data_IF_028575208789
#
_entry.id   IF_028575208789
#
_cell.length_a   1.000
_cell.length_b   1.000
_cell.length_c   1.000
_cell.angle_alpha   90.00
_cell.angle_beta   90.00
_cell.angle_gamma   90.00
#
_symmetry.space_group_name_H-M   'P 1'
#
loop_
_entity.id
_entity.type
_entity.pdbx_description
1 polymer ?
#
# COMPACT_ATOMS: atom_id res chain seq x y z
N UNK A 1 -4.56 -19.87 -7.12
CA UNK A 1 -4.79 -21.51 -6.57
C UNK A 1 -2.83 -21.78 -6.47
N UNK A 2 -2.34 -22.66 -5.92
CA UNK A 2 -0.98 -23.45 -5.67
C UNK A 2 -1.09 -24.72 -5.89
N UNK A 3 -0.11 -25.36 -6.90
CA UNK A 3 -0.21 -26.56 -7.37
C UNK A 3 1.36 -26.48 -6.98
N UNK A 4 1.40 -27.93 -5.87
CA UNK A 4 3.13 -28.73 -6.25
C UNK A 4 3.10 -29.86 -6.89
N UNK A 5 3.72 -29.71 -7.89
CA UNK A 5 3.93 -31.55 -8.62
C UNK A 5 5.06 -32.29 -7.93
N UNK A 6 4.78 -33.93 -8.00
CA UNK A 6 5.87 -34.72 -8.23
C UNK A 6 7.45 -34.24 -8.75
N UNK A 7 8.40 -34.43 -9.23
CA UNK A 7 8.70 -34.86 -7.98
C UNK A 7 9.26 -33.81 -6.66
N UNK A 8 8.83 -32.60 -6.92
CA UNK A 8 9.19 -31.28 -5.34
C UNK A 8 8.06 -31.88 -4.59
N UNK A 9 6.78 -32.16 -4.91
CA UNK A 9 6.20 -32.74 -4.05
C UNK A 9 6.47 -34.08 -3.48
N UNK A 10 7.19 -34.47 -2.82
CA UNK A 10 7.87 -35.60 -2.54
C UNK A 10 6.90 -37.54 -1.88
N UNK A 11 5.65 -36.32 -1.21
CA UNK A 11 4.55 -37.10 -0.70
C UNK A 11 3.45 -37.15 -1.48
N UNK A 12 3.59 -36.88 -2.43
CA UNK A 12 2.44 -36.80 -3.75
C UNK A 12 1.63 -35.45 -4.27
N UNK A 13 0.92 -34.74 -4.96
CA UNK A 13 0.70 -33.58 -5.14
C UNK A 13 -0.41 -32.37 -4.29
N UNK A 14 0.65 -31.47 -4.19
CA UNK A 14 -0.27 -30.75 -2.88
C UNK A 14 -0.81 -29.50 -3.28
N UNK A 15 -2.26 -29.27 -3.17
CA UNK A 15 -3.20 -28.52 -4.12
C UNK A 15 -3.55 -27.30 -2.48
N UNK A 16 -3.29 -25.87 -2.89
CA UNK A 16 -3.88 -25.16 -1.72
C UNK A 16 -4.47 -24.07 -2.83
N UNK A 17 -5.94 -24.06 -2.20
CA UNK A 17 -6.86 -22.66 -2.94
C UNK A 17 -7.35 -21.70 -2.03
N UNK A 18 -6.82 -20.46 -2.78
CA UNK A 18 -7.09 -19.25 -1.76
C UNK A 18 -8.62 -19.16 -2.68
N UNK A 19 -9.62 -18.85 -1.66
CA UNK A 19 -10.93 -17.87 -2.54
C UNK A 19 -11.04 -16.76 -1.14
N UNK A 20 -11.19 -15.91 -2.24
CA UNK A 20 -11.56 -14.74 -2.08
C UNK A 20 -13.01 -14.10 -1.50
N UNK A 21 -13.16 -13.72 -0.40
CA UNK A 21 -14.77 -13.62 -0.06
C UNK A 21 -15.00 -11.82 -0.86
N UNK A 22 -16.19 -11.99 -1.23
CA UNK A 22 -16.30 -10.59 -1.66
C UNK A 22 -17.28 -10.24 -0.54
N UNK A 23 -16.67 -9.44 0.67
CA UNK A 23 -17.39 -8.72 1.89
C UNK A 23 -16.41 -7.39 1.32
N UNK A 24 -17.17 -6.09 1.61
CA UNK A 24 -16.51 -5.00 1.86
C UNK A 24 -16.93 -4.79 2.88
N UNK A 25 -15.58 -4.90 3.51
CA UNK A 25 -15.23 -4.11 4.93
C UNK A 25 -15.28 -2.60 5.09
N UNK A 26 -15.40 -1.73 5.68
CA UNK A 26 -15.38 -0.40 6.00
C UNK A 26 -14.40 -0.10 6.95
N UNK A 27 -13.48 1.02 7.22
CA UNK A 27 -12.28 1.82 7.94
C UNK A 27 -12.74 0.97 9.65
N UNK A 28 -14.11 1.70 9.73
CA UNK A 28 -14.61 1.34 11.06
C UNK A 28 -14.43 -0.33 11.54
N UNK A 29 -14.53 -1.30 10.64
CA UNK A 29 -13.75 -2.51 11.11
C UNK A 29 -12.80 -3.17 11.62
N UNK A 30 -11.99 -1.89 11.92
CA UNK A 30 -10.40 -2.10 12.07
C UNK A 30 -10.29 -1.33 13.41
N UNK A 31 -10.86 -0.15 13.72
CA UNK A 31 -10.64 1.10 14.44
C UNK A 31 -11.72 1.93 14.59
N UNK A 32 -11.35 2.92 15.79
CA UNK A 32 -12.70 3.70 16.49
C UNK A 32 -13.35 4.53 15.75
N UNK A 33 -14.40 5.03 15.28
CA UNK A 33 -14.60 6.52 14.43
C UNK A 33 -13.75 7.40 14.66
N UNK A 34 -13.16 7.74 15.37
CA UNK A 34 -11.81 8.87 15.35
C UNK A 34 -11.23 8.65 14.70
N UNK A 35 -10.51 8.02 14.82
CA UNK A 35 -9.41 7.06 13.93
C UNK A 35 -10.13 6.56 12.50
N UNK A 36 -10.88 6.67 11.61
CA UNK A 36 -11.54 6.21 10.59
C UNK A 36 -12.18 8.05 10.03
N UNK A 37 -12.06 8.92 11.18
CA UNK A 37 -12.16 10.12 10.82
C UNK A 37 -10.75 10.73 10.26
N UNK A 38 -9.75 10.19 10.83
CA UNK A 38 -8.65 10.23 10.47
C UNK A 38 -8.07 9.74 9.07
N UNK A 39 -8.80 8.52 9.01
CA UNK A 39 -8.13 8.11 7.54
C UNK A 39 -8.99 8.51 6.59
N UNK A 40 -10.44 8.73 6.44
CA UNK A 40 -11.03 9.57 5.43
C UNK A 40 -10.43 11.17 5.19
N UNK A 41 -9.98 11.62 6.40
CA UNK A 41 -9.25 13.01 6.40
C UNK A 41 -8.18 13.20 4.98
N UNK A 42 -7.29 12.08 5.70
CA UNK A 42 -6.08 11.66 4.99
C UNK A 42 -6.12 11.52 3.42
N UNK A 43 -7.05 10.12 3.11
CA UNK A 43 -7.42 9.70 1.94
C UNK A 43 -8.17 11.19 1.31
N UNK A 44 -8.97 12.06 1.38
CA UNK A 44 -9.56 13.16 0.89
C UNK A 44 -8.16 13.90 0.57
N UNK A 45 -7.34 14.25 1.66
CA UNK A 45 -5.93 15.55 1.28
C UNK A 45 -5.09 14.67 0.27
N UNK A 46 -5.42 13.62 -0.33
CA UNK A 46 -4.57 12.88 -1.27
C UNK A 46 -3.23 12.65 -0.57
N UNK A 47 -2.67 11.96 0.84
CA UNK A 47 -2.16 11.21 0.95
C UNK A 47 -1.75 10.35 0.72
N UNK A 48 0.07 10.13 0.52
CA UNK A 48 0.27 8.95 0.37
C UNK A 48 0.54 8.14 1.47
N UNK A 49 -0.01 7.07 1.05
CA UNK A 49 -0.65 6.17 2.33
C UNK A 49 0.21 4.85 2.40
N UNK A 50 1.05 4.27 3.22
CA UNK A 50 1.45 2.93 3.09
C UNK A 50 0.98 2.24 4.26
N UNK A 51 0.14 0.90 3.49
CA UNK A 51 -0.13 -0.10 5.42
C UNK A 51 0.47 -1.00 5.13
N UNK A 52 1.09 -1.02 6.84
CA UNK A 52 1.93 -1.54 7.07
C UNK A 52 1.56 -3.25 8.10
N UNK A 53 2.05 -4.12 8.38
CA UNK A 53 1.57 -4.56 9.14
C UNK A 53 2.05 -6.85 8.89
N UNK A 54 1.93 -7.80 9.65
CA UNK A 54 2.61 -8.40 9.22
C UNK A 54 1.77 -9.66 8.42
N UNK A 55 1.81 -10.72 8.39
CA UNK A 55 1.18 -11.60 7.66
C UNK A 55 0.04 -11.66 8.04
N UNK A 56 -1.85 -11.89 7.82
CA UNK A 56 -2.93 -11.92 7.96
C UNK A 56 -3.10 -10.92 9.15
N UNK A 57 -2.37 -9.70 8.64
CA UNK A 57 -2.99 -8.30 10.16
C UNK A 57 -4.16 -7.91 8.74
N UNK A 58 -4.25 -8.18 7.51
CA UNK A 58 -5.59 -7.50 6.62
C UNK A 58 -5.04 -5.90 6.20
N UNK A 59 -4.00 -6.13 5.73
CA UNK A 59 -3.39 -5.11 4.75
C UNK A 59 -3.71 -4.52 3.19
N UNK A 60 -4.06 -5.84 3.07
CA UNK A 60 -5.02 -5.45 1.33
C UNK A 60 -6.65 -5.53 1.89
N UNK A 61 -7.26 -5.77 2.69
CA UNK A 61 -8.62 -5.69 2.95
C UNK A 61 -8.64 -4.24 3.53
N UNK A 62 -7.60 -3.89 4.65
CA UNK A 62 -8.01 -2.33 4.68
C UNK A 62 -7.85 -1.71 3.73
N UNK A 63 -6.51 -2.08 3.17
CA UNK A 63 -6.35 -0.47 1.64
C UNK A 63 -7.35 -0.39 0.62
N UNK A 64 -8.77 -1.92 0.72
CA UNK A 64 -9.62 -2.06 -0.22
C UNK A 64 -10.83 -0.88 0.66
N UNK A 65 -10.58 -0.89 1.92
CA UNK A 65 -11.53 -0.08 3.03
C UNK A 65 -11.27 1.32 2.57
N UNK A 66 -10.08 1.64 2.48
CA UNK A 66 -8.83 3.08 2.15
C UNK A 66 -9.55 3.67 1.03
N UNK A 67 -9.88 2.61 -0.21
CA UNK A 67 -10.04 3.19 -1.61
C UNK A 67 -11.85 3.52 -1.45
N UNK A 68 -12.68 2.89 -0.33
CA UNK A 68 -13.95 3.78 -0.31
C UNK A 68 -13.94 4.84 0.06
N UNK A 69 -13.49 5.78 0.67
CA UNK A 69 -13.04 7.23 0.71
C UNK A 69 -12.47 7.76 -0.27
N UNK A 70 -12.18 7.27 -1.56
CA UNK A 70 -11.55 8.44 -2.97
C UNK A 70 -12.83 8.80 -3.11
N UNK A 71 -12.49 9.69 -4.01
CA UNK A 71 -13.53 10.42 -4.33
C UNK A 71 -14.18 10.00 -5.99
N UNK A 72 -15.32 9.83 -5.56
CA UNK A 72 -15.58 9.26 -7.44
C UNK A 72 -15.38 8.99 -8.27
N UNK A 73 -14.81 10.70 -8.96
CA UNK A 73 -14.72 11.12 -10.07
C UNK A 73 -13.17 10.44 -10.37
N UNK A 74 -12.27 9.90 -9.27
CA UNK A 74 -10.88 9.55 -9.40
C UNK A 74 -10.73 8.42 -10.31
N UNK A 75 -9.70 8.68 -11.22
CA UNK A 75 -9.55 7.02 -11.95
C UNK A 75 -8.29 6.70 -10.50
N UNK A 76 -8.94 5.21 -10.47
CA UNK A 76 -7.60 4.47 -9.67
C UNK A 76 -7.21 2.81 -10.81
N UNK A 77 -5.99 2.86 -10.05
CA UNK A 77 -5.11 1.90 -11.16
C UNK A 77 -4.52 1.03 -9.91
N UNK A 78 -5.02 -0.02 -10.06
CA UNK A 78 -4.68 -1.19 -9.28
C UNK A 78 -3.73 -2.17 -9.67
N UNK A 79 -2.25 -2.70 -9.14
CA UNK A 79 -1.28 -3.18 -9.54
C UNK A 79 -1.19 -4.25 -8.28
N UNK A 80 -1.08 -5.69 -8.70
CA UNK A 80 -1.12 -6.64 -8.04
C UNK A 80 -0.21 -8.19 -8.41
N UNK A 81 0.42 -8.81 -7.47
CA UNK A 81 0.54 -9.87 -7.82
C UNK A 81 -0.19 -11.01 -7.91
N UNK A 82 -1.11 -10.97 -7.32
CA UNK A 82 -2.68 -11.94 -7.70
C UNK A 82 -3.78 -10.83 -7.00
N UNK A 83 -4.89 -11.00 -8.10
CA UNK A 83 -5.80 -9.95 -8.10
C UNK A 83 -6.67 -9.93 -6.64
N UNK A 84 -6.50 -9.12 -5.87
CA UNK A 84 -6.89 -9.25 -4.32
C UNK A 84 -8.40 -8.13 -4.08
N UNK A 85 -7.89 -7.25 -4.53
CA UNK A 85 -8.66 -6.01 -4.52
C UNK A 85 -9.96 -5.91 -5.28
N UNK A 86 -11.16 -4.87 -4.64
CA UNK A 86 -12.68 -5.01 -5.42
C UNK A 86 -13.13 -3.80 -5.02
N UNK A 87 -12.84 -2.79 -5.99
CA UNK A 87 -12.62 -1.21 -5.72
C UNK A 87 -14.00 -1.21 -5.72
N UNK A 88 -14.97 -0.36 -5.28
CA UNK A 88 -16.26 0.56 -5.94
C UNK A 88 -16.03 1.39 -6.30
N UNK A 89 -15.28 2.24 -6.46
CA UNK A 89 -14.94 2.83 -7.19
C UNK A 89 -14.85 2.25 -8.58
N UNK A 90 -16.29 3.83 -9.94
CA UNK A 90 -16.37 3.73 -11.09
C UNK A 90 -15.35 4.01 -11.94
N UNK A 91 -14.30 4.51 -11.93
CA UNK A 91 -12.79 4.37 -12.59
C UNK A 91 -11.87 3.67 -12.29
N UNK A 92 -11.69 2.17 -12.66
CA UNK A 92 -10.76 1.05 -12.21
C UNK A 92 -10.59 0.32 -12.98
N UNK A 93 -9.21 0.42 -13.16
CA UNK A 93 -8.22 -0.30 -13.90
C UNK A 93 -7.48 -1.56 -13.32
N UNK A 94 -7.35 -2.55 -13.63
CA UNK A 94 -7.28 -3.46 -12.13
C UNK A 94 -6.16 -4.69 -13.35
N UNK A 95 -4.51 -4.17 -12.95
CA UNK A 95 -3.59 -5.05 -13.15
C UNK A 95 -2.80 -6.12 -12.81
N UNK A 96 -2.55 -6.80 -13.10
CA UNK A 96 -2.54 -8.56 -12.51
C UNK A 96 -1.30 -9.10 -12.89
N UNK A 97 0.07 -9.14 -12.27
CA UNK A 97 1.12 -9.37 -12.75
C UNK A 97 0.80 -11.09 -13.07
N UNK A 98 1.87 -11.37 -14.19
CA UNK A 98 1.87 -12.93 -14.64
C UNK A 98 3.00 -13.73 -14.67
N UNK A 99 3.27 -14.87 -14.23
CA UNK A 99 4.77 -15.33 -13.80
C UNK A 99 4.51 -15.91 -15.62
N UNK A 100 5.99 -16.44 -15.46
CA UNK A 100 6.66 -16.89 -17.14
C UNK A 100 5.58 -18.06 -17.45
N UNK A 101 5.32 -18.43 -18.91
CA UNK A 101 4.18 -19.43 -18.80
C UNK A 101 5.76 -20.81 -19.51
N UNK A 102 5.44 -22.02 -19.35
CA UNK A 102 6.39 -23.41 -20.22
C UNK A 102 6.14 -23.20 -21.43
N UNK A 103 4.95 -22.79 -22.16
CA UNK A 103 4.84 -22.66 -23.50
C UNK A 103 5.84 -20.77 -23.83
N UNK A 104 6.70 -20.37 -23.17
CA UNK A 104 7.61 -19.99 -23.81
C UNK A 104 7.18 -17.87 -23.97
N UNK A 105 6.17 -18.19 -22.40
CA UNK A 105 5.28 -16.68 -23.00
C UNK A 105 5.99 -15.54 -21.28
N UNK A 106 6.49 -14.60 -21.62
CA UNK A 106 7.56 -14.23 -20.45
C UNK A 106 6.57 -13.54 -19.60
N UNK A 107 7.25 -13.52 -18.06
CA UNK A 107 6.49 -13.06 -17.31
C UNK A 107 6.29 -11.41 -17.23
N UNK A 108 5.09 -10.92 -16.76
CA UNK A 108 4.52 -9.60 -16.40
C UNK A 108 5.27 -9.20 -15.29
N UNK A 109 6.11 -8.78 -14.60
CA UNK A 109 6.17 -7.96 -12.94
C UNK A 109 5.47 -7.20 -13.12
N UNK A 110 5.54 -6.78 -11.65
CA UNK A 110 4.58 -5.35 -10.96
C UNK A 110 5.22 -4.32 -10.96
N UNK A 111 6.95 -3.82 -11.63
CA UNK A 111 7.34 -3.34 -12.14
C UNK A 111 6.99 -2.66 -13.75
N UNK A 112 7.16 -3.78 -14.15
CA UNK A 112 6.62 -3.26 -15.75
C UNK A 112 5.24 -2.70 -15.56
N UNK A 113 4.11 -3.19 -14.75
CA UNK A 113 2.61 -3.03 -14.81
C UNK A 113 2.83 -1.40 -14.32
N UNK A 114 3.57 -1.26 -13.40
CA UNK A 114 3.57 0.11 -12.67
C UNK A 114 4.28 1.41 -13.65
N UNK A 115 4.98 0.90 -14.50
CA UNK A 115 5.85 1.53 -15.53
C UNK A 115 4.33 2.12 -16.70
N UNK A 116 3.70 0.55 -17.34
CA UNK A 116 2.21 0.93 -17.87
C UNK A 116 1.23 1.67 -17.38
N UNK A 117 1.49 1.65 -15.95
CA UNK A 117 0.17 2.65 -15.25
C UNK A 117 0.29 3.61 -15.16
N UNK A 118 1.37 4.61 -15.52
CA UNK A 118 1.82 5.82 -15.46
C UNK A 118 1.30 6.56 -16.73
N UNK A 119 0.89 5.57 -17.74
CA UNK A 119 0.95 6.08 -19.40
C UNK A 119 -0.91 5.98 -19.34
N UNK A 120 -1.57 5.10 -18.49
CA UNK A 120 -3.03 5.43 -18.52
C UNK A 120 -3.67 6.58 -17.81
N UNK A 121 -3.21 7.17 -17.24
CA UNK A 121 -3.63 8.66 -16.49
C UNK A 121 -4.29 8.37 -15.51
N UNK A 122 -3.75 7.99 -14.42
CA UNK A 122 -4.17 7.64 -13.27
C UNK A 122 -4.37 8.86 -12.42
N UNK A 123 -5.43 9.21 -11.66
CA UNK A 123 -5.42 9.76 -10.72
C UNK A 123 -4.84 9.19 -9.34
N UNK A 124 -4.62 7.85 -9.22
CA UNK A 124 -3.94 7.14 -8.09
C UNK A 124 -3.64 5.82 -8.31
N UNK A 125 -2.60 5.81 -7.66
CA UNK A 125 -1.62 3.91 -7.69
C UNK A 125 -2.27 3.16 -6.46
N UNK A 126 -2.56 2.15 -7.05
CA UNK A 126 -3.42 1.61 -5.78
C UNK A 126 -2.26 -0.14 -5.65
N UNK A 127 -1.15 -0.36 -5.18
CA UNK A 127 -0.20 -1.05 -5.50
C UNK A 127 -0.53 -2.09 -3.92
N UNK A 128 -0.87 -3.45 -4.39
CA UNK A 128 -1.57 -4.36 -3.65
C UNK A 128 -0.25 -5.00 -2.37
N UNK A 129 1.08 -5.37 -2.74
CA UNK A 129 2.19 -5.05 -2.63
C UNK A 129 3.28 -4.69 -2.48
N UNK A 130 3.99 -4.23 -2.24
CA UNK A 130 5.88 -4.25 -2.46
C UNK A 130 6.40 -4.62 -1.78
N UNK A 131 7.01 -5.71 -2.66
CA UNK A 131 7.83 -6.36 -2.23
C UNK A 131 9.26 -7.16 -3.10
N UNK A 132 9.54 -5.56 -3.95
CA UNK A 132 11.15 -6.21 -4.93
C UNK A 132 11.05 -4.77 -5.48
N UNK A 133 11.92 -4.80 -6.94
CA UNK A 133 12.30 -3.37 -7.46
C UNK A 133 11.29 -2.77 -7.33
N UNK A 134 10.08 -2.95 -7.54
CA UNK A 134 9.20 -2.39 -7.87
C UNK A 134 9.27 -0.67 -6.62
N UNK A 135 9.45 -0.87 -5.54
CA UNK A 135 9.49 -0.28 -4.66
C UNK A 135 10.47 1.25 -4.86
N UNK A 136 11.32 1.23 -6.02
CA UNK A 136 12.03 2.63 -6.59
C UNK A 136 10.96 3.36 -7.32
N UNK A 137 10.32 2.51 -8.18
CA UNK A 137 9.64 2.89 -9.58
C UNK A 137 7.93 3.55 -8.36
N UNK A 138 7.84 3.15 -7.91
CA UNK A 138 6.80 3.46 -6.89
C UNK A 138 6.83 4.99 -5.96
N UNK A 139 8.17 4.49 -5.24
CA UNK A 139 8.40 5.91 -5.17
C UNK A 139 8.95 7.43 -5.96
N UNK A 140 9.74 7.30 -6.91
CA UNK A 140 9.37 7.96 -8.42
C UNK A 140 8.40 8.29 -8.46
N UNK A 141 7.26 7.46 -8.88
CA UNK A 141 5.53 7.72 -8.94
C UNK A 141 4.84 8.98 -8.21
N UNK A 142 5.52 8.60 -7.04
CA UNK A 142 4.74 9.18 -5.80
C UNK A 142 5.67 10.90 -5.46
N UNK A 143 7.02 10.40 -6.55
CA UNK A 143 7.77 11.98 -6.26
C UNK A 143 7.00 13.20 -7.73
N UNK A 144 6.81 12.64 -8.40
CA UNK A 144 6.03 12.83 -9.77
C UNK A 144 4.71 13.33 -10.20
N UNK A 145 3.98 13.55 -9.05
CA UNK A 145 2.67 13.96 -9.13
C UNK A 145 1.51 12.86 -8.70
N UNK A 146 2.03 11.65 -8.50
CA UNK A 146 0.80 10.37 -8.27
C UNK A 146 0.51 10.19 -6.87
N UNK A 147 -0.07 11.58 -6.51
CA UNK A 147 -0.64 11.61 -5.45
C UNK A 147 -1.54 11.09 -4.68
N UNK A 148 -2.01 11.03 -3.29
CA UNK A 148 -3.30 9.75 -2.70
C UNK A 148 -3.10 8.20 -2.97
N UNK A 149 -1.58 8.44 -3.59
CA UNK A 149 -1.54 6.56 -3.75
C UNK A 149 -1.43 5.79 -2.32
N UNK A 150 -1.96 4.61 -2.60
CA UNK A 150 -1.98 4.23 -1.72
C UNK A 150 -1.11 2.38 -2.00
N UNK A 151 -0.41 2.07 -0.61
CA UNK A 151 0.17 0.54 -1.31
C UNK A 151 0.02 -0.39 0.18
N UNK A 152 0.43 -1.79 -0.05
CA UNK A 152 0.94 -2.01 1.20
C UNK A 152 2.66 -2.63 1.63
N UNK A 153 2.84 -3.07 2.45
CA UNK A 153 4.34 -3.52 2.98
C UNK A 153 4.25 -4.13 4.22
N UNK A 154 4.90 -5.49 3.73
CA UNK A 154 4.83 -6.26 4.92
C UNK A 154 5.96 -5.82 6.11
N UNK A 155 5.45 -5.33 7.02
CA UNK A 155 6.89 -4.24 8.05
C UNK A 155 6.51 -5.05 9.70
N UNK A 156 7.00 -4.66 10.83
CA UNK A 156 7.08 -5.50 12.39
C UNK A 156 6.64 -3.84 12.90
N UNK A 157 6.83 -2.61 12.41
CA UNK A 157 6.51 -1.33 12.95
C UNK A 157 6.46 -0.38 11.56
N UNK A 158 6.41 0.93 11.83
CA UNK A 158 5.78 1.93 10.94
C UNK A 158 7.74 2.34 10.55
N UNK A 159 8.52 2.35 11.35
CA UNK A 159 10.11 2.84 11.07
C UNK A 159 10.55 1.48 9.72
N UNK A 160 10.68 0.29 10.37
CA UNK A 160 10.77 -0.75 9.70
C UNK A 160 9.95 -0.91 8.05
N UNK A 161 8.76 -0.43 7.63
CA UNK A 161 8.48 0.03 6.81
C UNK A 161 9.07 0.69 5.71
N UNK A 162 9.13 1.76 6.28
CA UNK A 162 10.23 2.84 5.96
C UNK A 162 11.62 2.57 5.71
N UNK A 163 11.85 1.41 6.36
CA UNK A 163 13.84 1.31 6.18
C UNK A 163 13.86 0.05 5.11
N UNK A 164 12.73 -0.43 5.10
CA UNK A 164 12.16 -2.13 3.83
C UNK A 164 11.95 -1.48 2.70
N UNK A 165 11.32 -0.28 2.52
CA UNK A 165 10.92 0.68 1.27
C UNK A 165 12.45 0.77 0.71
N UNK A 166 13.02 1.32 1.41
CA UNK A 166 14.49 2.20 0.76
C UNK A 166 15.42 0.72 0.67
N UNK A 167 15.24 -0.63 1.64
CA UNK A 167 16.19 -1.34 1.17
C UNK A 167 15.11 -1.92 -0.50
N UNK A 168 13.97 -1.89 -0.36
CA UNK A 168 13.57 -2.00 -1.86
C UNK A 168 13.65 -1.70 -3.09
N UNK A 169 13.96 -0.55 -2.71
CA UNK A 169 13.88 0.80 -3.89
C UNK A 169 15.62 0.64 -3.60
N UNK A 170 16.11 0.60 -3.61
CA UNK A 170 17.96 -0.12 -3.93
C UNK A 170 18.12 -1.27 -4.94
N UNK A 171 16.83 -2.10 -4.45
CA UNK A 171 17.45 -3.31 -5.58
C UNK A 171 16.57 -3.23 -6.90
N UNK A 172 15.86 -1.46 -7.13
CA UNK A 172 15.31 -0.84 -8.27
C UNK A 172 15.94 -0.24 -9.03
N UNK A 173 17.28 0.29 -8.16
CA UNK A 173 18.25 1.61 -8.76
C UNK A 173 19.50 1.32 -8.26
N UNK A 174 19.95 0.15 -8.97
CA UNK A 174 21.52 -0.07 -9.05
C UNK A 174 22.72 1.26 -8.44
N UNK A 175 23.52 1.91 -7.29
CA UNK A 175 24.15 2.86 -7.95
C UNK A 175 23.51 4.04 -6.79
N UNK A 176 22.29 4.09 -6.36
CA UNK A 176 21.96 5.38 -5.44
C UNK A 176 22.24 4.84 -4.07
N UNK A 177 22.87 5.84 -3.53
CA UNK A 177 23.10 5.76 -1.81
C UNK A 177 21.74 5.75 -1.42
N UNK A 178 22.00 4.88 -0.21
CA UNK A 178 21.35 4.42 0.77
C UNK A 178 20.21 6.40 1.22
N UNK A 179 20.98 7.09 1.65
CA UNK A 179 20.60 8.26 2.25
C UNK A 179 19.85 9.23 1.22
N UNK A 180 20.20 9.06 -0.34
CA UNK A 180 19.35 9.70 -1.05
C UNK A 180 18.41 8.45 -1.40
N UNK A 181 18.27 7.21 -0.84
CA UNK A 181 17.33 6.72 -1.21
C UNK A 181 16.25 6.59 0.44
N UNK A 182 16.51 6.96 1.26
CA UNK A 182 15.56 7.38 2.36
C UNK A 182 15.42 8.82 2.00
N UNK A 183 15.36 9.34 1.78
CA UNK A 183 15.58 11.22 1.67
C UNK A 183 14.55 11.16 0.86
N UNK A 184 14.67 10.60 -0.24
CA UNK A 184 13.26 9.94 -1.65
C UNK A 184 11.85 9.47 -0.92
N UNK A 185 12.45 8.03 -0.52
CA UNK A 185 11.06 7.51 0.52
C UNK A 185 10.29 8.60 1.19
N UNK A 186 11.29 9.38 2.34
CA UNK A 186 10.43 10.30 3.19
C UNK A 186 10.25 11.86 2.65
N UNK A 187 10.46 12.28 1.40
CA UNK A 187 9.89 12.67 0.56
C UNK A 187 8.23 12.25 -0.13
N UNK A 188 8.33 10.78 -0.99
CA UNK A 188 7.26 10.28 -1.17
C UNK A 188 6.25 9.98 -0.57
N UNK A 189 6.31 9.90 0.46
CA UNK A 189 5.30 9.03 1.46
C UNK A 189 4.67 9.79 3.12
N UNK A 190 3.62 10.00 2.76
CA UNK A 190 3.01 11.05 4.25
C UNK A 190 2.84 10.48 5.27
N UNK A 191 2.32 8.96 5.29
CA UNK A 191 1.37 8.26 6.28
C UNK A 191 2.46 6.59 6.23
N UNK A 192 2.64 6.67 7.21
CA UNK A 192 2.63 5.00 7.57
C UNK A 192 1.13 4.48 8.99
N UNK A 193 0.13 3.75 7.76
CA UNK A 193 -0.61 2.87 8.97
C UNK A 193 -0.22 1.37 9.04
N UNK A 194 0.05 1.29 10.68
CA UNK A 194 0.38 -0.11 11.12
C UNK A 194 -0.74 -0.83 12.03
N UNK A 195 -1.25 -2.19 11.10
CA UNK A 195 -2.26 -3.14 11.43
C UNK A 195 -1.38 -4.45 11.74
N UNK A 196 -1.87 -4.48 13.21
CA UNK A 196 -1.91 -5.65 14.26
C UNK A 196 -3.45 -6.75 13.88
N UNK A 197 -2.73 -7.72 14.32
CA UNK A 197 -4.19 -8.63 14.29
C UNK A 197 -3.92 -8.70 16.70
N UNK A 198 -5.05 -8.45 16.88
CA UNK A 198 -5.00 -9.15 18.83
C UNK A 198 -4.98 -10.36 19.02
N UNK A 199 -5.06 -10.38 20.30
CA UNK A 199 -5.32 -11.76 21.10
C UNK A 199 -6.21 -12.80 20.46
N UNK A 200 -7.39 -11.79 20.48
CA UNK A 200 -8.87 -12.49 20.51
C UNK A 200 -8.99 -12.83 18.84
N UNK A 201 -7.94 -12.23 17.85
CA UNK A 201 -7.98 -12.82 16.92
C UNK A 201 -8.18 -11.87 15.64
N UNK A 202 -9.42 -10.84 16.27
CA UNK A 202 -9.40 -9.50 15.70
C UNK A 202 -8.39 -8.81 14.86
N UNK A 203 -8.75 -7.85 13.89
CA UNK A 203 -7.45 -6.85 13.52
C UNK A 203 -7.77 -5.07 13.81
N UNK A 204 -6.64 -4.90 13.82
CA UNK A 204 -7.32 -3.64 14.58
C UNK A 204 -5.84 -2.81 13.73
N UNK A 205 -6.19 -0.99 13.38
CA UNK A 205 -5.19 0.05 13.52
C UNK A 205 -4.45 -0.07 14.46
N UNK A 206 -2.79 -0.34 14.41
CA UNK A 206 -2.41 0.20 16.00
C UNK A 206 -1.90 1.63 15.80
N UNK A 207 -1.59 1.95 15.10
CA UNK A 207 -0.52 3.13 15.04
C UNK A 207 -0.68 3.76 13.74
N UNK A 208 -1.02 5.10 14.07
CA UNK A 208 -0.76 5.89 12.44
C UNK A 208 0.73 7.07 13.18
N UNK A 209 1.62 6.99 12.14
CA UNK A 209 2.47 7.45 11.66
C UNK A 209 2.60 8.71 10.63
N UNK A 210 2.77 9.87 10.99
CA UNK A 210 3.24 10.78 9.76
C UNK A 210 4.32 10.55 9.52
N UNK A 211 4.92 10.41 8.09
CA UNK A 211 6.73 10.79 8.01
C UNK A 211 6.97 11.92 8.17
N UNK A 212 7.97 11.96 8.77
CA UNK A 212 9.03 13.54 9.12
C UNK A 212 9.32 13.63 7.82
N UNK A 213 9.19 15.24 7.44
CA UNK A 213 10.05 15.21 6.63
C UNK A 213 11.60 15.16 6.23
N UNK A 214 12.50 15.10 5.07
CA UNK A 214 14.02 14.76 5.05
C UNK A 214 14.50 15.27 6.22
N UNK A 215 14.80 16.66 6.50
CA UNK A 215 15.25 17.26 6.74
C UNK A 215 15.49 17.34 8.59
N UNK A 216 14.06 16.37 9.00
CA UNK A 216 13.91 15.92 10.13
C UNK A 216 14.62 15.10 10.92
N UNK A 217 14.96 15.61 11.90
CA UNK A 217 15.68 13.94 12.66
C UNK A 217 14.81 13.05 13.13
N UNK A 218 13.79 13.52 13.74
CA UNK A 218 12.48 12.33 13.62
C UNK A 218 12.26 11.91 12.69
N UNK A 219 11.97 10.48 12.35
CA UNK A 219 11.50 9.71 11.08
C UNK A 219 10.08 9.73 10.68
N UNK A 220 9.48 9.68 12.15
CA UNK A 220 7.86 10.31 11.66
C UNK A 220 7.55 10.82 13.15
N UNK A 221 6.00 11.27 13.30
CA UNK A 221 5.54 12.10 14.15
C UNK A 221 4.36 11.28 14.31
N UNK A 222 3.95 10.08 15.76
CA UNK A 222 2.54 9.45 16.02
C UNK A 222 1.54 10.18 16.08
N UNK A 223 0.44 9.97 15.16
CA UNK A 223 -0.80 10.62 15.07
C UNK A 223 -1.99 9.79 15.74
N UNK A 224 -1.87 8.34 15.98
CA UNK A 224 -2.43 7.63 17.09
C UNK A 224 -1.86 6.80 17.91
N UNK A 225 -1.97 7.47 19.14
CA UNK A 225 -1.36 6.80 20.17
C UNK A 225 -1.52 4.77 20.41
N UNK A 226 -0.92 4.32 20.79
CA UNK A 226 -1.22 3.05 21.19
C UNK A 226 -2.24 2.52 22.86
N UNK A 227 -2.94 3.72 22.98
CA UNK A 227 -4.30 3.38 23.71
C UNK A 227 -5.31 3.87 22.90
N UNK A 228 -5.33 4.31 21.12
CA UNK A 228 -6.10 4.03 20.45
C UNK A 228 -6.68 6.07 20.45
N UNK A 229 -6.05 6.61 21.01
CA UNK A 229 -6.53 7.99 21.17
C UNK A 229 -5.50 8.69 19.74
N UNK A 230 -6.19 9.21 19.13
CA UNK A 230 -5.93 10.82 18.35
C UNK A 230 -4.95 11.60 19.12
N UNK A 231 -3.63 11.89 19.15
CA UNK A 231 -2.71 12.61 19.93
C UNK A 231 -2.35 13.48 18.96
N UNK A 232 -2.17 13.71 17.03
CA UNK A 232 -1.26 14.62 16.38
C UNK A 232 -2.68 14.98 15.46
N UNK A 233 -2.52 15.72 14.79
CA UNK A 233 -2.63 16.33 13.45
C UNK A 233 -1.86 16.62 12.21
N UNK A 234 -2.28 15.99 11.01
CA UNK A 234 -1.42 15.69 10.13
C UNK A 234 -0.91 16.83 9.83
N UNK A 235 0.25 17.12 9.61
CA UNK A 235 0.82 18.52 8.75
C UNK A 235 1.24 18.42 7.92
N UNK A 236 1.55 17.23 7.12
CA UNK A 236 1.80 16.50 5.65
C UNK A 236 0.67 16.72 4.42
N UNK A 237 -0.02 17.33 4.73
CA UNK A 237 -1.36 17.42 3.62
C UNK A 237 -0.98 17.48 2.25
N UNK A 238 -1.98 16.80 0.92
CA UNK A 238 -1.55 17.35 0.17
C UNK A 238 -2.80 17.79 -0.27
N UNK A 239 -2.72 18.97 -1.56
CA UNK A 239 -3.93 19.51 -2.15
C UNK A 239 -4.73 18.35 -2.41
N UNK A 240 -6.08 18.81 -2.10
CA UNK A 240 -7.37 17.86 -2.65
C UNK A 240 -7.63 17.44 -3.78
N UNK A 241 -8.52 16.70 -3.97
CA UNK A 241 -8.65 16.20 -5.80
C UNK A 241 -9.16 17.57 -6.51
N UNK A 242 -9.49 18.13 -7.31
CA UNK A 242 -9.89 19.18 -7.98
C UNK A 242 -10.78 19.04 -8.22
N UNK A 243 -12.14 19.73 -7.54
CA UNK A 243 -13.55 19.49 -7.77
C UNK A 243 -14.11 18.85 -6.64
N UNK A 244 -13.20 18.63 -5.00
CA UNK A 244 -13.51 18.23 -4.17
C UNK A 244 -14.36 19.15 -3.15
N UNK A 245 -14.26 20.65 -3.69
CA UNK A 245 -15.26 21.44 -2.86
C UNK A 245 -16.81 22.05 -3.23
N UNK A 246 -17.27 21.45 -4.82
CA UNK A 246 -18.35 21.24 -4.82
C UNK A 246 -19.71 20.36 -4.15
#
# INVERSE_FOLDING_TARGET
>A
MCAVLAPLAVNGTCLSIRRFALQHVVIDAFTTAAVAQLMHHLVARRCNIVVSGATSTGKTTFLNALTGSVAHHERLITIEDTAELNLLAPHVVRLESRPATPDGVEAVSVRQLLHAALRLRPDRLVIGEVRGPEAYDMVQALNTGHDGSLSTVHANSPGDALRRIASLAALGAPGQSPESLEEQVRSSIDVIVHLTRLADGSRAVSTVEEVGAPTSERWSTVLLAADGKVVGTPTRLREPAAGAER
#
